data_IF_362877332634
#
_entry.id   IF_362877332634
#
_cell.length_a   1.000
_cell.length_b   1.000
_cell.length_c   1.000
_cell.angle_alpha   90.00
_cell.angle_beta   90.00
_cell.angle_gamma   90.00
#
_symmetry.space_group_name_H-M   'P 1'
#
loop_
_entity.id
_entity.type
_entity.pdbx_description
1 polymer ?
#
# COMPACT_ATOMS: atom_id res chain seq x y z
N UNK A 1 -14.07 12.86 0.45
CA UNK A 1 -14.55 11.42 -0.07
C UNK A 1 -13.13 10.63 -0.19
N UNK A 2 -13.12 9.07 1.02
CA UNK A 2 -12.21 8.40 1.30
C UNK A 2 -12.25 7.27 -0.10
N UNK A 3 -11.35 7.32 -0.89
CA UNK A 3 -11.50 6.53 -2.07
C UNK A 3 -11.08 5.38 -1.85
N UNK A 4 -11.36 3.78 -1.99
CA UNK A 4 -10.90 2.80 -1.61
C UNK A 4 -10.70 2.09 -2.54
N UNK A 5 -8.67 2.45 -2.69
CA UNK A 5 -8.82 1.74 -4.39
C UNK A 5 -7.59 0.42 -4.26
N UNK A 6 -7.41 -0.28 -5.20
CA UNK A 6 -6.24 -1.26 -5.00
C UNK A 6 -4.97 -0.77 -5.11
N UNK A 7 -4.07 -1.05 -4.25
CA UNK A 7 -3.13 -1.14 -4.21
C UNK A 7 -2.23 -2.67 -4.77
N UNK A 8 -1.47 -2.39 -6.10
CA UNK A 8 -0.58 -3.21 -6.71
C UNK A 8 0.95 -3.45 -6.44
N UNK A 9 1.50 -4.36 -6.91
CA UNK A 9 2.63 -4.30 -7.04
C UNK A 9 3.21 -4.23 -8.35
N UNK A 10 4.03 -3.81 -8.90
CA UNK A 10 4.80 -3.33 -10.09
C UNK A 10 5.85 -4.01 -10.28
N UNK A 11 6.03 -4.66 -11.15
CA UNK A 11 7.08 -5.82 -11.03
C UNK A 11 8.60 -5.15 -11.93
N UNK A 12 8.02 -4.14 -12.58
CA UNK A 12 8.96 -3.70 -14.10
C UNK A 12 9.87 -2.21 -13.11
N UNK A 13 8.83 -1.88 -12.20
CA UNK A 13 9.44 -0.85 -11.79
C UNK A 13 9.93 -1.11 -9.47
N UNK A 14 9.84 -2.69 -9.74
CA UNK A 14 9.53 -2.80 -8.56
C UNK A 14 9.15 -2.39 -7.23
N UNK A 15 8.03 -1.81 -6.89
CA UNK A 15 7.51 -0.69 -6.66
C UNK A 15 6.18 -0.96 -6.41
N UNK A 16 5.16 -0.99 -5.04
CA UNK A 16 3.93 -0.43 -4.82
C UNK A 16 3.45 0.98 -5.75
N UNK A 17 1.88 0.63 -6.03
CA UNK A 17 1.70 1.58 -6.96
C UNK A 17 -0.37 1.61 -6.72
N UNK A 18 -0.67 2.51 -7.00
CA UNK A 18 -2.24 2.46 -7.02
C UNK A 18 -2.98 3.48 -8.59
N UNK A 19 -3.57 3.17 -8.78
CA UNK A 19 -4.04 4.10 -9.94
C UNK A 19 -5.20 4.71 -9.62
N UNK A 20 -4.90 6.17 -10.16
CA UNK A 20 -5.81 6.91 -9.79
C UNK A 20 -6.27 7.96 -11.28
N UNK A 21 -7.38 8.39 -11.47
CA UNK A 21 -7.79 8.58 -12.75
C UNK A 21 -7.12 8.39 -13.89
N UNK A 22 -6.92 6.61 -14.27
CA UNK A 22 -6.25 6.39 -14.83
C UNK A 22 -4.63 6.62 -14.97
N UNK A 23 -3.95 6.65 -14.03
CA UNK A 23 -2.77 7.11 -13.85
C UNK A 23 -2.27 6.12 -13.04
N UNK A 24 -1.17 5.61 -13.31
CA UNK A 24 -0.19 4.94 -11.80
C UNK A 24 0.53 5.59 -11.14
N UNK A 25 0.25 5.81 -9.91
CA UNK A 25 0.95 6.48 -9.03
C UNK A 25 1.89 5.87 -8.23
N UNK A 26 2.95 5.32 -8.03
CA UNK A 26 4.49 4.81 -7.72
C UNK A 26 4.17 5.25 -5.83
N UNK A 27 4.15 4.60 -5.12
CA UNK A 27 4.29 4.80 -3.79
C UNK A 27 6.27 4.47 -3.14
N UNK A 28 6.28 5.54 -1.80
CA UNK A 28 7.52 5.66 -1.77
C UNK A 28 7.65 5.31 -0.27
N UNK A 29 9.09 5.07 0.18
CA UNK A 29 9.26 4.52 1.61
C UNK A 29 8.80 5.80 2.40
N UNK A 30 8.05 5.91 3.66
CA UNK A 30 7.68 6.81 4.63
C UNK A 30 6.07 7.66 3.93
N UNK A 31 5.72 7.17 2.64
CA UNK A 31 4.55 7.48 2.55
C UNK A 31 3.44 7.09 3.32
N UNK A 32 2.29 7.72 3.92
CA UNK A 32 1.03 7.39 4.66
C UNK A 32 0.36 6.92 3.67
N UNK A 33 -0.79 5.78 4.50
CA UNK A 33 -1.74 5.74 3.53
C UNK A 33 -3.00 4.67 4.92
N UNK A 34 -4.29 4.68 4.31
CA UNK A 34 -4.94 3.82 5.26
C UNK A 34 -5.35 2.23 4.87
N UNK A 35 -4.91 0.86 5.27
CA UNK A 35 -4.97 -0.17 5.06
C UNK A 35 -6.03 -0.71 5.30
N UNK A 36 -7.09 -1.16 4.47
CA UNK A 36 -8.71 -1.86 4.94
C UNK A 36 -8.30 -3.03 5.23
N UNK A 37 -8.37 -3.62 6.82
CA UNK A 37 -8.53 -4.70 7.38
C UNK A 37 -10.41 -5.25 7.48
N UNK A 38 -10.57 -6.30 7.18
CA UNK A 38 -12.00 -6.57 7.43
C UNK A 38 -12.92 -5.59 7.19
N UNK A 39 -12.41 -4.83 6.09
CA UNK A 39 -13.38 -3.43 5.84
C UNK A 39 -12.93 -2.07 6.74
N UNK A 40 -12.42 -2.17 7.42
CA UNK A 40 -11.85 -1.14 8.59
C UNK A 40 -10.55 -0.44 8.11
N UNK A 41 -10.63 1.00 7.63
CA UNK A 41 -8.90 1.67 7.63
C UNK A 41 -8.47 2.04 8.58
N UNK A 42 -6.99 1.63 8.46
CA UNK A 42 -6.24 1.76 9.35
C UNK A 42 -4.75 2.75 8.97
N UNK A 43 -4.20 3.65 9.42
CA UNK A 43 -3.37 4.57 8.74
C UNK A 43 -2.14 3.37 9.32
N UNK A 44 -1.47 3.46 8.49
CA UNK A 44 -0.09 3.20 8.12
C UNK A 44 0.91 3.18 7.25
N UNK A 45 1.81 3.11 7.24
CA UNK A 45 3.06 3.50 6.47
C UNK A 45 3.90 2.54 5.97
N UNK A 46 4.30 2.63 4.36
CA UNK A 46 5.11 2.26 3.69
C UNK A 46 6.35 2.09 3.87
N UNK A 47 7.68 1.00 4.14
CA UNK A 47 8.75 1.33 3.92
C UNK A 47 9.46 -0.07 3.27
N UNK A 48 10.55 -0.15 3.32
CA UNK A 48 11.44 -1.54 2.11
C UNK A 48 12.51 -1.53 3.56
N UNK A 49 12.58 -2.99 3.45
CA UNK A 49 14.05 -4.01 4.00
C UNK A 49 14.09 -4.60 2.78
N UNK A 50 14.40 -6.29 3.25
CA UNK A 50 14.61 -6.88 2.05
C UNK A 50 13.28 -7.03 1.36
N UNK A 51 11.84 -7.37 1.99
CA UNK A 51 10.49 -6.68 1.64
C UNK A 51 9.91 -5.60 1.41
N UNK A 52 8.81 -5.46 1.07
CA UNK A 52 8.29 -4.29 1.06
C UNK A 52 7.42 -4.48 2.50
N UNK A 53 7.39 -3.75 3.30
CA UNK A 53 6.17 -3.35 4.65
C UNK A 53 5.63 -2.43 4.96
N UNK A 54 4.72 -2.70 5.60
CA UNK A 54 3.87 -1.42 6.54
C UNK A 54 4.25 -1.64 7.95
N UNK A 55 4.32 -0.64 8.66
CA UNK A 55 4.35 -0.43 9.61
C UNK A 55 2.30 0.42 10.44
N UNK A 56 2.22 -0.29 10.76
CA UNK A 56 0.94 -0.41 11.09
C UNK A 56 0.33 -0.28 13.04
N UNK A 57 0.07 0.85 13.48
CA UNK A 57 0.33 0.85 15.21
C UNK A 57 2.07 0.54 15.61
N UNK A 58 2.06 -0.76 16.23
CA UNK A 58 3.39 -1.09 16.84
C UNK A 58 3.58 -2.36 16.24
N UNK A 59 2.71 -3.01 15.24
CA UNK A 59 3.30 -4.07 14.21
C UNK A 59 3.74 -3.97 12.58
N UNK A 60 4.29 -4.49 11.89
CA UNK A 60 4.98 -4.80 10.61
C UNK A 60 4.11 -6.02 10.10
N UNK A 61 3.94 -5.50 9.06
CA UNK A 61 3.62 -6.78 7.92
C UNK A 61 3.88 -6.57 6.66
N UNK A 62 4.64 -7.49 6.22
CA UNK A 62 5.32 -7.80 4.64
C UNK A 62 4.14 -7.70 4.01
N UNK A 63 4.46 -6.90 2.71
CA UNK A 63 3.67 -7.08 1.57
C UNK A 63 4.40 -8.31 0.76
N UNK A 64 3.07 -9.09 -0.05
CA UNK A 64 3.33 -10.37 -0.74
C UNK A 64 2.59 -9.33 -1.80
N UNK A 65 3.92 -9.87 -2.90
CA UNK A 65 3.98 -9.15 -4.40
C UNK A 65 2.58 -9.54 -5.13
N UNK A 66 2.16 -10.80 -4.78
CA UNK A 66 1.09 -11.59 -5.40
C UNK A 66 -0.38 -10.92 -5.36
N UNK A 67 0.08 -10.29 -4.25
CA UNK A 67 -1.48 -10.03 -3.39
C UNK A 67 -1.96 -8.59 -3.79
N UNK A 68 -2.74 -8.40 -3.91
CA UNK A 68 -3.32 -6.83 -3.99
C UNK A 68 -4.07 -6.46 -2.53
N UNK A 69 -4.13 -5.08 -2.21
CA UNK A 69 -4.30 -4.41 -0.69
C UNK A 69 -5.18 -3.09 -1.24
N UNK A 70 -6.54 -3.27 -0.54
CA UNK A 70 -7.25 -2.01 -0.51
C UNK A 70 -7.16 -1.30 0.59
N UNK A 71 -6.53 0.01 -0.01
CA UNK A 71 -6.19 1.60 0.90
C UNK A 71 -7.20 2.59 0.44
N UNK A 72 -6.61 3.45 1.39
CA UNK A 72 -7.04 4.82 0.71
C UNK A 72 -5.55 5.96 0.70
N UNK A 73 -5.29 6.43 -0.05
CA UNK A 73 -4.02 7.24 -0.33
C UNK A 73 -4.72 8.56 -0.29
#
# INVERSE_FOLDING_TARGET
MKRKIEMCFDPDQDRWYVELNGRNFGLHCGEGFDLYIGGEPFPCRLEMDRHYYIILKDVRFNLRKSDKYMVNV
#
